data_IF_523373538232
#
_entry.id   IF_523373538232
#
_cell.length_a   1.000
_cell.length_b   1.000
_cell.length_c   1.000
_cell.angle_alpha   90.00
_cell.angle_beta   90.00
_cell.angle_gamma   90.00
#
_symmetry.space_group_name_H-M   'P 1'
#
loop_
_entity.id
_entity.type
_entity.pdbx_description
1 polymer ?
#
# COMPACT_ATOMS: atom_id res chain seq x y z
N UNK A 1 84.17 -28.87 -51.53
CA UNK A 1 85.11 -29.93 -51.22
C UNK A 1 83.85 -30.58 -51.35
N UNK A 2 84.28 -31.87 -52.11
CA UNK A 2 83.17 -33.29 -52.09
C UNK A 2 82.03 -32.76 -53.18
N UNK A 3 82.05 -33.16 -54.48
CA UNK A 3 82.36 -34.18 -55.22
C UNK A 3 81.40 -35.97 -55.11
N UNK A 4 80.78 -35.81 -55.98
CA UNK A 4 80.37 -37.53 -56.72
C UNK A 4 78.95 -36.72 -57.39
N UNK A 5 78.90 -36.79 -58.84
CA UNK A 5 79.57 -37.68 -59.75
C UNK A 5 78.36 -39.57 -60.28
N UNK A 6 78.12 -38.62 -61.49
CA UNK A 6 77.53 -40.28 -62.59
C UNK A 6 77.11 -41.14 -62.10
N UNK A 7 76.01 -41.63 -62.41
CA UNK A 7 75.87 -43.07 -64.02
C UNK A 7 74.43 -43.14 -63.82
N UNK A 8 73.97 -42.72 -64.92
CA UNK A 8 73.94 -43.77 -66.33
C UNK A 8 73.17 -43.35 -67.26
N UNK A 9 73.74 -43.10 -68.80
CA UNK A 9 73.05 -43.31 -70.21
C UNK A 9 72.50 -44.70 -70.17
N UNK A 10 71.60 -45.25 -70.71
CA UNK A 10 70.91 -46.44 -71.35
C UNK A 10 69.82 -45.84 -72.50
N UNK A 11 70.42 -45.44 -73.84
CA UNK A 11 69.46 -45.27 -75.25
C UNK A 11 68.51 -46.52 -75.24
N UNK A 12 67.44 -46.62 -75.52
CA UNK A 12 66.73 -47.44 -76.94
C UNK A 12 65.44 -46.69 -77.13
N UNK A 13 65.39 -46.28 -78.66
CA UNK A 13 64.25 -46.26 -79.33
C UNK A 13 63.22 -47.98 -79.42
N UNK A 14 62.35 -47.98 -79.51
CA UNK A 14 60.84 -48.67 -79.83
C UNK A 14 59.66 -48.21 -79.69
N UNK A 15 59.14 -48.40 -81.13
CA UNK A 15 57.84 -47.82 -81.91
C UNK A 15 56.68 -48.16 -80.93
N UNK A 16 55.89 -47.20 -81.00
CA UNK A 16 54.17 -47.13 -81.45
C UNK A 16 54.02 -48.86 -81.17
N UNK A 17 52.67 -48.85 -80.11
CA UNK A 17 51.36 -49.34 -80.25
C UNK A 17 50.73 -49.48 -78.89
N UNK A 18 49.11 -48.72 -79.11
CA UNK A 18 48.34 -49.30 -78.12
C UNK A 18 47.77 -47.93 -76.73
N UNK A 19 46.54 -47.80 -77.25
CA UNK A 19 45.29 -47.56 -76.45
C UNK A 19 45.64 -47.21 -75.32
N UNK A 20 45.20 -46.49 -74.22
CA UNK A 20 44.52 -46.04 -73.24
C UNK A 20 44.36 -44.88 -72.87
N UNK A 21 42.94 -44.25 -72.27
CA UNK A 21 42.37 -43.22 -71.51
C UNK A 21 42.52 -41.64 -72.48
N UNK A 22 41.64 -41.34 -72.68
CA UNK A 22 40.36 -40.99 -71.71
C UNK A 22 40.74 -40.25 -70.41
N UNK A 23 41.01 -39.26 -70.45
CA UNK A 23 40.58 -38.07 -69.27
C UNK A 23 42.39 -37.12 -69.03
N UNK A 24 42.00 -36.10 -69.94
CA UNK A 24 42.43 -34.90 -69.14
C UNK A 24 42.31 -33.44 -70.08
N UNK A 25 40.42 -33.33 -70.71
CA UNK A 25 39.80 -32.60 -71.18
C UNK A 25 38.94 -31.79 -69.84
N UNK A 26 38.40 -30.88 -69.60
CA UNK A 26 37.47 -29.89 -68.61
C UNK A 26 37.47 -29.59 -67.48
N UNK A 27 38.66 -29.25 -67.28
CA UNK A 27 38.98 -28.09 -66.00
C UNK A 27 37.56 -27.30 -65.53
N UNK A 28 36.54 -27.67 -65.00
CA UNK A 28 35.41 -26.54 -64.96
C UNK A 28 36.29 -26.05 -64.04
N UNK A 29 35.52 -24.37 -64.18
CA UNK A 29 36.69 -22.94 -63.00
C UNK A 29 35.68 -23.28 -61.78
N UNK A 30 36.73 -23.15 -60.43
CA UNK A 30 35.78 -23.64 -58.98
C UNK A 30 34.69 -22.92 -58.92
N UNK A 31 33.32 -23.74 -58.26
CA UNK A 31 32.50 -23.30 -58.00
C UNK A 31 32.57 -22.60 -57.00
N UNK A 32 32.59 -21.38 -57.05
CA UNK A 32 32.36 -20.67 -55.62
C UNK A 32 30.79 -21.04 -54.78
N UNK A 33 30.81 -21.03 -53.87
CA UNK A 33 29.53 -21.92 -52.64
C UNK A 33 29.33 -20.34 -52.30
N UNK A 34 28.71 -19.44 -52.72
CA UNK A 34 27.90 -18.57 -51.93
C UNK A 34 27.62 -18.96 -51.00
N UNK A 35 27.93 -18.78 -49.77
CA UNK A 35 27.39 -19.21 -48.31
C UNK A 35 25.65 -18.26 -47.96
N UNK A 36 24.30 -18.43 -47.89
CA UNK A 36 23.24 -17.60 -47.88
C UNK A 36 23.87 -16.90 -46.55
N UNK A 37 23.82 -15.83 -46.75
CA UNK A 37 23.32 -14.92 -45.93
C UNK A 37 22.29 -14.90 -45.21
N UNK A 38 22.03 -15.14 -43.55
CA UNK A 38 20.83 -15.23 -43.23
C UNK A 38 19.97 -13.34 -44.24
N UNK A 39 18.92 -13.78 -44.21
CA UNK A 39 17.97 -12.52 -44.30
C UNK A 39 17.99 -11.71 -42.99
N UNK A 40 18.39 -10.22 -43.43
CA UNK A 40 18.77 -9.22 -42.30
C UNK A 40 17.15 -9.14 -42.11
N UNK A 41 16.72 -9.51 -40.94
CA UNK A 41 15.72 -9.67 -39.89
C UNK A 41 15.17 -7.73 -40.45
N UNK A 42 14.51 -7.59 -40.88
CA UNK A 42 13.91 -6.03 -41.33
C UNK A 42 13.88 -5.68 -39.80
N UNK A 43 14.38 -4.45 -40.73
CA UNK A 43 14.98 -3.29 -39.06
C UNK A 43 13.46 -2.85 -38.37
N UNK A 44 12.40 -2.80 -39.45
CA UNK A 44 11.14 -2.11 -38.95
C UNK A 44 10.63 -3.41 -38.01
N UNK A 45 10.54 -4.66 -38.50
CA UNK A 45 10.36 -5.59 -37.36
C UNK A 45 11.28 -5.75 -35.88
N UNK A 46 12.13 -5.54 -35.95
CA UNK A 46 12.97 -5.42 -34.72
C UNK A 46 12.87 -4.26 -33.90
N UNK A 47 12.44 -3.11 -34.53
CA UNK A 47 11.85 -1.90 -34.05
C UNK A 47 10.87 -1.86 -33.35
N UNK A 48 9.22 -2.29 -33.85
CA UNK A 48 8.70 -3.03 -33.64
C UNK A 48 8.60 -3.49 -32.26
N UNK A 49 9.15 -4.97 -32.90
CA UNK A 49 9.75 -5.51 -31.35
C UNK A 49 9.75 -4.93 -29.75
N UNK A 50 11.05 -4.11 -30.32
CA UNK A 50 11.75 -3.07 -29.03
C UNK A 50 10.60 -2.23 -28.72
N UNK A 51 10.19 -1.62 -29.36
CA UNK A 51 8.65 -0.53 -28.95
C UNK A 51 7.61 -1.36 -28.57
N UNK A 52 7.01 -2.63 -28.21
CA UNK A 52 6.53 -3.60 -28.15
C UNK A 52 6.71 -3.35 -26.67
N UNK A 53 8.48 -4.23 -26.27
CA UNK A 53 8.92 -4.71 -25.00
C UNK A 53 8.99 -3.28 -23.88
N UNK A 54 9.00 -2.15 -25.09
CA UNK A 54 9.32 -0.79 -24.12
C UNK A 54 8.07 -0.47 -23.30
N UNK A 55 7.21 -0.64 -23.95
CA UNK A 55 5.34 -0.32 -24.00
C UNK A 55 5.08 -1.64 -22.40
N UNK A 56 5.27 -2.93 -22.99
CA UNK A 56 5.05 -3.66 -21.93
C UNK A 56 6.19 -3.11 -20.86
N UNK A 57 7.10 -2.91 -20.80
CA UNK A 57 7.96 -2.60 -19.32
C UNK A 57 7.07 -0.98 -18.75
N UNK A 58 6.66 -0.29 -19.81
CA UNK A 58 6.63 1.20 -19.14
C UNK A 58 5.20 0.89 -18.62
N UNK A 59 4.41 -0.02 -19.10
CA UNK A 59 2.37 -0.99 -18.63
C UNK A 59 2.90 -1.66 -17.03
N UNK A 60 4.28 -2.56 -17.18
CA UNK A 60 4.23 -2.87 -15.68
C UNK A 60 4.68 -2.19 -14.90
N UNK A 61 5.74 -1.18 -15.17
CA UNK A 61 6.27 0.11 -14.01
C UNK A 61 4.70 1.03 -13.59
N UNK A 62 3.88 1.54 -14.57
CA UNK A 62 2.79 1.90 -14.21
C UNK A 62 2.23 1.30 -12.93
N UNK A 63 1.71 -0.08 -13.86
CA UNK A 63 1.11 -1.03 -12.30
C UNK A 63 1.98 -1.16 -11.49
N UNK A 64 3.16 -1.67 -11.02
CA UNK A 64 3.86 -1.56 -10.03
C UNK A 64 3.46 -0.13 -9.36
N UNK A 65 3.87 0.88 -9.46
CA UNK A 65 3.64 2.45 -9.03
C UNK A 65 2.44 2.47 -8.20
N UNK A 66 1.06 1.99 -9.35
CA UNK A 66 -0.58 2.29 -8.52
C UNK A 66 -0.49 1.20 -7.57
N UNK A 67 0.15 -0.30 -7.44
CA UNK A 67 -0.26 -1.54 -6.38
C UNK A 67 0.92 -0.66 -5.69
N UNK A 68 1.90 -0.26 -5.56
CA UNK A 68 2.98 0.16 -4.24
C UNK A 68 1.92 1.83 -3.68
N UNK A 69 1.62 2.34 -4.84
CA UNK A 69 0.50 3.73 -4.25
C UNK A 69 -0.63 3.62 -3.45
N UNK A 70 -1.49 2.26 -3.65
CA UNK A 70 -2.74 1.79 -2.58
C UNK A 70 -1.82 0.76 -1.36
N UNK A 71 -1.17 0.07 -1.59
CA UNK A 71 -0.35 -0.46 -0.55
C UNK A 71 0.16 0.72 0.34
N UNK A 72 0.62 1.71 -0.02
CA UNK A 72 1.40 2.75 0.68
C UNK A 72 0.48 3.49 1.33
N UNK A 73 -0.72 4.00 0.79
CA UNK A 73 -1.70 4.92 1.13
C UNK A 73 -3.01 3.73 2.17
N UNK A 74 -2.58 2.56 1.82
CA UNK A 74 -3.53 1.33 3.10
C UNK A 74 -2.72 1.35 4.60
N UNK A 75 -1.54 1.01 4.28
CA UNK A 75 -0.70 1.09 5.83
C UNK A 75 -0.84 2.39 6.16
N UNK A 76 -0.68 3.49 6.24
CA UNK A 76 -0.59 4.72 6.40
C UNK A 76 -2.33 5.35 7.26
N UNK A 77 -3.27 4.98 6.22
CA UNK A 77 -4.57 5.67 6.47
C UNK A 77 -5.05 5.32 7.52
N UNK A 78 -5.20 6.20 8.77
CA UNK A 78 -5.63 6.55 9.86
C UNK A 78 -7.40 6.27 9.42
N UNK A 79 -7.86 5.19 9.24
CA UNK A 79 -9.17 4.66 9.18
C UNK A 79 -10.11 4.76 10.05
N UNK A 80 -10.24 6.26 10.23
CA UNK A 80 -11.68 6.92 10.85
C UNK A 80 -13.15 6.41 10.10
N UNK A 81 -13.52 5.70 10.56
CA UNK A 81 -14.61 5.33 9.97
C UNK A 81 -15.96 5.99 10.77
N UNK A 82 -16.13 7.27 9.37
CA UNK A 82 -16.89 8.20 9.74
C UNK A 82 -18.64 7.86 9.00
N UNK A 83 -19.75 7.70 10.43
CA UNK A 83 -20.91 6.36 9.82
C UNK A 83 -21.86 8.18 10.45
N UNK A 84 -22.92 8.80 10.17
CA UNK A 84 -23.69 9.14 10.65
C UNK A 84 -25.08 7.71 10.78
N UNK A 85 -25.54 7.36 11.82
CA UNK A 85 -26.50 6.34 12.34
C UNK A 85 -27.70 7.48 12.55
N UNK A 86 -28.83 7.32 11.79
CA UNK A 86 -29.97 7.83 11.68
C UNK A 86 -30.72 6.34 12.57
N UNK A 87 -31.56 6.87 13.92
CA UNK A 87 -32.24 6.17 14.26
C UNK A 87 -32.84 4.87 14.14
N UNK A 88 -33.01 3.63 15.20
CA UNK A 88 -33.62 3.00 13.89
C UNK A 88 -35.09 2.81 14.09
N UNK A 89 -36.09 4.02 14.66
CA UNK A 89 -37.48 4.38 14.91
C UNK A 89 -37.38 5.25 13.96
N UNK A 90 -36.78 5.79 13.18
CA UNK A 90 -37.39 6.96 12.20
C UNK A 90 -37.57 8.46 12.60
N UNK A 91 -37.26 8.25 14.34
CA UNK A 91 -37.19 9.26 14.66
C UNK A 91 -36.50 9.92 15.74
N UNK A 92 -34.87 9.26 15.30
CA UNK A 92 -34.22 9.79 15.89
C UNK A 92 -33.12 10.79 15.25
N UNK A 93 -32.66 11.80 16.12
CA UNK A 93 -31.52 12.87 15.33
C UNK A 93 -30.33 12.12 14.45
N UNK A 94 -29.82 12.48 13.90
CA UNK A 94 -28.79 12.11 12.97
C UNK A 94 -28.02 12.23 13.31
N UNK A 95 -27.13 10.72 14.43
CA UNK A 95 -25.83 11.08 15.63
C UNK A 95 -24.61 10.35 14.64
N UNK A 96 -23.63 11.46 14.89
CA UNK A 96 -22.59 11.61 13.90
C UNK A 96 -21.67 10.31 14.84
N UNK A 97 -21.12 9.09 14.58
CA UNK A 97 -20.25 7.95 14.61
C UNK A 97 -18.84 8.50 14.17
N UNK A 98 -17.81 8.48 14.99
CA UNK A 98 -16.63 8.08 14.38
C UNK A 98 -15.95 7.23 14.97
N UNK A 99 -15.39 6.56 14.24
CA UNK A 99 -14.31 5.07 15.12
C UNK A 99 -13.35 5.30 14.55
N UNK A 100 -12.17 4.96 15.00
CA UNK A 100 -10.68 4.80 14.95
C UNK A 100 -10.42 3.51 15.29
N UNK A 101 -9.83 2.62 14.38
CA UNK A 101 -9.35 1.42 14.70
C UNK A 101 -8.12 1.38 15.07
N UNK A 102 -7.03 1.82 15.19
CA UNK A 102 -5.53 2.18 15.02
C UNK A 102 -5.60 3.04 16.53
N UNK A 103 -6.71 3.81 17.39
CA UNK A 103 -6.92 4.11 18.69
C UNK A 103 -7.82 3.23 19.89
N UNK A 104 -8.52 2.37 19.15
CA UNK A 104 -9.14 1.68 19.68
C UNK A 104 -10.66 2.87 20.06
N UNK A 105 -10.91 3.80 19.99
CA UNK A 105 -12.25 4.73 20.32
C UNK A 105 -13.17 4.91 19.25
N UNK A 106 -14.35 4.92 19.94
CA UNK A 106 -15.54 5.77 19.01
C UNK A 106 -16.04 7.35 19.84
N UNK A 107 -16.33 8.03 19.39
CA UNK A 107 -17.04 9.09 19.58
C UNK A 107 -18.45 9.69 18.58
N UNK A 108 -19.23 10.04 19.61
CA UNK A 108 -20.19 10.11 19.48
C UNK A 108 -21.19 11.75 19.45
N UNK A 109 -21.39 12.32 18.66
CA UNK A 109 -22.01 13.47 18.99
C UNK A 109 -23.49 13.44 19.77
N UNK A 110 -23.51 13.83 20.79
CA UNK A 110 -24.82 13.59 22.08
C UNK A 110 -25.56 15.50 22.02
N UNK A 111 -26.62 15.35 22.41
CA UNK A 111 -27.77 16.63 23.05
C UNK A 111 -27.49 16.80 24.03
N UNK A 112 -26.79 17.84 24.91
CA UNK A 112 -26.69 17.94 26.15
C UNK A 112 -27.95 18.98 26.55
N UNK A 113 -29.42 18.67 26.91
CA UNK A 113 -30.80 19.10 27.00
C UNK A 113 -31.26 20.51 26.54
N UNK A 114 -30.78 21.25 26.97
CA UNK A 114 -30.71 23.21 26.73
C UNK A 114 -30.61 23.27 25.27
N UNK A 115 -31.07 22.75 23.91
CA UNK A 115 -29.98 22.82 23.13
C UNK A 115 -28.38 23.60 22.82
N UNK A 116 -27.79 22.30 23.78
CA UNK A 116 -26.19 22.19 23.72
C UNK A 116 -25.82 20.93 22.96
N UNK A 117 -24.97 20.42 22.44
CA UNK A 117 -24.22 19.73 22.19
C UNK A 117 -22.89 19.39 23.06
N UNK A 118 -23.17 17.76 23.21
CA UNK A 118 -21.58 17.20 24.00
C UNK A 118 -20.86 16.12 22.79
N UNK A 119 -20.52 15.96 23.40
CA UNK A 119 -19.31 14.76 22.67
C UNK A 119 -18.59 13.80 23.74
N UNK A 120 -19.24 12.39 23.21
CA UNK A 120 -18.58 11.26 24.16
C UNK A 120 -17.55 10.52 23.29
N UNK A 121 -16.51 9.92 24.32
CA UNK A 121 -15.58 9.78 23.67
C UNK A 121 -15.46 8.19 24.39
N UNK A 122 -15.33 6.53 24.00
CA UNK A 122 -15.12 5.46 24.29
C UNK A 122 -14.07 5.31 24.20
N UNK A 123 -13.10 5.08 25.10
CA UNK A 123 -11.76 4.85 24.89
C UNK A 123 -11.95 3.28 25.24
N UNK A 124 -11.82 2.44 24.08
CA UNK A 124 -11.78 1.25 24.93
C UNK A 124 -10.23 0.12 25.03
N UNK A 125 -9.24 1.28 24.62
CA UNK A 125 -7.63 0.92 25.03
C UNK A 125 -7.10 1.31 26.58
N UNK A 126 -8.06 2.42 26.85
CA UNK A 126 -7.60 2.71 28.30
C UNK A 126 -9.05 2.48 29.10
N UNK A 127 -10.08 1.68 28.88
CA UNK A 127 -11.39 1.14 29.42
C UNK A 127 -12.23 3.05 29.99
N UNK A 128 -11.87 3.88 29.46
CA UNK A 128 -12.52 5.36 29.98
C UNK A 128 -13.34 5.87 28.64
N UNK A 129 -14.50 6.49 29.70
CA UNK A 129 -15.38 7.00 28.67
C UNK A 129 -15.42 8.91 29.13
N UNK A 130 -15.28 9.70 28.28
CA UNK A 130 -14.77 10.85 28.23
C UNK A 130 -16.11 11.79 27.98
N UNK A 131 -16.41 12.79 28.42
CA UNK A 131 -17.97 13.16 27.73
C UNK A 131 -17.36 15.10 27.90
N UNK A 132 -17.63 15.71 27.31
CA UNK A 132 -17.60 17.11 27.04
C UNK A 132 -18.62 17.69 26.83
N UNK A 133 -19.56 18.70 27.04
CA UNK A 133 -20.28 19.51 26.77
C UNK A 133 -20.10 21.29 26.29
N UNK A 134 -20.12 21.20 25.33
CA UNK A 134 -19.65 22.26 24.74
C UNK A 134 -20.20 23.97 25.59
N UNK A 135 -21.21 23.94 26.48
CA UNK A 135 -21.76 25.20 27.31
C UNK A 135 -21.05 24.95 28.13
N UNK A 136 -20.13 23.76 29.31
CA UNK A 136 -19.12 23.35 30.01
C UNK A 136 -17.81 23.60 29.98
N UNK A 137 -17.19 24.19 30.90
CA UNK A 137 -15.55 24.15 30.79
C UNK A 137 -15.34 23.27 32.09
N UNK A 138 -15.72 22.25 31.38
CA UNK A 138 -15.05 20.90 32.24
C UNK A 138 -15.76 19.87 31.40
N UNK A 139 -14.47 19.25 31.55
CA UNK A 139 -14.40 17.52 30.82
C UNK A 139 -14.78 16.59 31.97
N UNK A 140 -15.89 15.82 32.09
CA UNK A 140 -15.88 14.18 32.33
C UNK A 140 -15.52 13.12 32.15
N UNK A 141 -15.22 11.91 33.17
CA UNK A 141 -14.21 11.13 32.54
C UNK A 141 -15.16 10.43 33.46
N UNK A 142 -15.14 8.97 33.00
CA UNK A 142 -15.68 7.59 34.23
C UNK A 142 -14.87 6.42 33.30
N UNK A 143 -14.53 5.73 34.25
CA UNK A 143 -14.14 4.33 34.09
C UNK A 143 -15.24 2.99 33.04
N UNK A 144 -15.08 2.40 32.71
CA UNK A 144 -15.49 1.69 31.79
C UNK A 144 -15.13 0.04 32.30
N UNK A 145 -16.45 -0.64 32.22
CA UNK A 145 -15.83 -2.35 32.28
C UNK A 145 -15.74 -2.79 30.68
N UNK A 146 -14.66 -3.36 30.37
CA UNK A 146 -14.40 -4.15 29.16
C UNK A 146 -15.54 -5.62 29.26
N UNK A 147 -16.38 -6.01 30.22
CA UNK A 147 -17.52 -7.21 29.95
C UNK A 147 -18.78 -6.43 30.01
N UNK A 148 -18.72 -5.21 29.94
CA UNK A 148 -20.17 -4.20 30.38
C UNK A 148 -19.92 -2.90 30.01
N UNK A 149 -19.86 -2.56 28.52
CA UNK A 149 -19.82 -1.04 27.98
C UNK A 149 -21.61 -0.77 28.45
N UNK A 150 -21.55 0.36 28.96
CA UNK A 150 -22.66 1.30 29.07
C UNK A 150 -22.65 2.08 27.77
N UNK A 151 -24.37 1.30 27.48
CA UNK A 151 -25.20 2.75 26.28
C UNK A 151 -24.70 3.79 26.30
N UNK A 152 -25.02 4.37 25.47
CA UNK A 152 -24.48 5.53 25.20
C UNK A 152 -25.59 6.79 25.66
N UNK A 153 -27.30 5.94 25.62
CA UNK A 153 -28.19 6.83 26.65
C UNK A 153 -27.44 6.87 28.12
N UNK A 154 -27.63 5.55 28.56
CA UNK A 154 -27.69 5.80 30.06
C UNK A 154 -26.40 6.50 30.55
N UNK A 155 -24.89 6.54 29.57
CA UNK A 155 -24.04 6.99 30.24
C UNK A 155 -23.70 8.50 29.97
N UNK A 156 -24.86 9.39 28.51
CA UNK A 156 -25.12 10.79 28.68
C UNK A 156 -25.86 11.08 29.62
N UNK A 157 -26.79 10.26 30.11
CA UNK A 157 -27.39 10.47 31.49
C UNK A 157 -27.40 11.30 32.36
N UNK A 158 -25.89 10.27 33.13
CA UNK A 158 -25.27 9.82 34.30
C UNK A 158 -24.06 11.03 33.78
N UNK A 159 -23.85 11.76 32.97
CA UNK A 159 -22.79 12.80 33.06
C UNK A 159 -23.43 13.86 33.10
N UNK A 160 -24.77 14.26 32.32
CA UNK A 160 -25.53 15.38 32.44
C UNK A 160 -26.22 15.57 33.70
N UNK A 161 -26.50 14.50 34.59
CA UNK A 161 -26.98 14.67 35.98
C UNK A 161 -25.69 15.05 36.90
N UNK A 162 -24.73 14.95 36.99
CA UNK A 162 -23.22 14.37 37.78
C UNK A 162 -23.18 16.29 37.20
N UNK A 163 -23.10 16.63 36.04
CA UNK A 163 -22.75 18.12 35.49
C UNK A 163 -23.70 19.13 36.66
N UNK A 164 -24.81 18.48 36.29
CA UNK A 164 -26.12 19.37 37.05
C UNK A 164 -25.46 19.27 38.67
N UNK A 165 -25.31 18.61 38.97
CA UNK A 165 -25.29 18.01 40.54
C UNK A 165 -23.85 19.26 40.76
N UNK A 166 -22.63 18.88 39.70
CA UNK A 166 -21.77 19.56 40.15
C UNK A 166 -21.72 21.43 40.35
N UNK A 167 -22.65 21.72 39.50
CA UNK A 167 -23.16 23.19 39.18
C UNK A 167 -23.89 24.14 40.11
N UNK A 168 -24.23 23.08 41.16
CA UNK A 168 -25.32 23.37 42.52
C UNK A 168 -24.24 22.98 43.56
N UNK A 169 -23.55 22.03 43.59
CA UNK A 169 -22.40 22.07 44.93
C UNK A 169 -21.50 22.96 45.19
N UNK A 170 -20.96 23.24 43.70
CA UNK A 170 -19.63 23.85 43.70
C UNK A 170 -18.16 23.16 43.29
N UNK A 171 -16.82 23.51 43.03
CA UNK A 171 -15.98 22.57 42.61
C UNK A 171 -15.19 21.45 43.50
N UNK A 172 -15.84 21.65 44.62
CA UNK A 172 -14.95 20.84 45.34
C UNK A 172 -15.82 19.05 45.43
N UNK A 173 -16.63 18.82 44.72
CA UNK A 173 -17.59 17.98 45.33
C UNK A 173 -16.57 16.62 44.48
N UNK A 174 -15.73 16.87 43.13
CA UNK A 174 -15.29 15.89 42.69
C UNK A 174 -13.71 15.62 42.52
N UNK A 175 -13.19 14.83 42.51
CA UNK A 175 -11.89 14.51 42.06
C UNK A 175 -11.24 14.61 41.00
N UNK A 176 -10.53 15.42 40.90
CA UNK A 176 -9.61 16.28 39.39
C UNK A 176 -8.92 14.99 38.74
N UNK A 177 -9.06 14.38 37.68
CA UNK A 177 -8.48 13.85 37.11
C UNK A 177 -7.34 13.66 36.41
N UNK A 178 -5.88 13.09 36.49
CA UNK A 178 -4.78 13.08 35.75
C UNK A 178 -4.91 12.85 34.66
N UNK A 179 -4.25 13.94 33.73
CA UNK A 179 -4.70 14.06 32.17
C UNK A 179 -3.39 12.72 31.09
N UNK A 180 -2.14 12.23 32.62
CA UNK A 180 -1.66 10.98 31.98
C UNK A 180 -1.81 9.76 31.73
N UNK A 181 -3.44 9.28 32.35
CA UNK A 181 -4.08 8.60 32.03
C UNK A 181 -4.91 8.35 30.70
N UNK A 182 -5.63 9.14 30.12
CA UNK A 182 -6.10 9.95 28.74
C UNK A 182 -5.74 9.04 27.89
N UNK A 183 -6.14 8.51 26.65
CA UNK A 183 -5.73 8.42 25.70
C UNK A 183 -6.09 9.71 24.74
N UNK A 184 -5.20 9.48 23.82
CA UNK A 184 -5.28 10.83 22.90
C UNK A 184 -6.28 11.34 22.04
N UNK A 185 -7.15 10.42 22.06
CA UNK A 185 -8.54 11.12 21.43
C UNK A 185 -9.28 11.99 22.88
N UNK A 186 -9.36 11.31 23.65
CA UNK A 186 -10.06 11.87 25.16
C UNK A 186 -8.96 13.38 25.42
N UNK A 187 -7.55 13.23 25.61
CA UNK A 187 -7.04 14.07 25.77
C UNK A 187 -6.93 15.23 24.84
N UNK A 188 -7.49 15.27 23.72
CA UNK A 188 -7.60 16.49 22.55
C UNK A 188 -8.73 16.97 22.99
N UNK A 189 -9.86 15.78 23.47
CA UNK A 189 -11.09 16.59 23.73
C UNK A 189 -11.36 17.29 24.97
N UNK A 190 -10.36 17.06 26.01
CA UNK A 190 -10.29 17.74 26.79
C UNK A 190 -9.35 18.73 27.36
N UNK A 191 -8.34 18.96 26.18
CA UNK A 191 -7.51 19.77 26.32
C UNK A 191 -7.41 21.24 26.92
N UNK A 192 -8.48 22.14 27.19
CA UNK A 192 -8.63 23.36 26.96
C UNK A 192 -9.57 23.76 28.35
N UNK A 193 -9.58 22.39 29.60
CA UNK A 193 -10.77 22.36 30.57
C UNK A 193 -10.17 21.45 31.22
N UNK A 194 -10.62 21.67 32.82
CA UNK A 194 -10.11 20.56 33.98
C UNK A 194 -10.97 19.51 33.66
N UNK A 195 -10.58 18.46 33.68
CA UNK A 195 -10.74 16.72 34.02
C UNK A 195 -11.06 16.82 35.50
N UNK A 196 -13.04 16.18 35.72
CA UNK A 196 -12.90 15.41 36.32
C UNK A 196 -13.76 14.00 36.58
N UNK A 197 -13.14 13.32 37.56
CA UNK A 197 -14.10 12.05 37.65
C UNK A 197 -15.46 12.07 38.14
N UNK A 198 -16.46 11.04 37.24
CA UNK A 198 -17.77 11.04 38.02
C UNK A 198 -18.28 9.79 38.57
#
# INVERSE_FOLDING_TARGET
SGWQRDRSCAAREGEMDGSSKEALMEEAPPRYTATPRLPGIPHQLKSLLIMVVVAVILMVVIVAFLLLGLHITETHAETVLRMTIHGLDGEGTPQHLSMSKKERTGTFAVRDGLNASAVVVYDYSKLLVGYRSWRHRACYITHMDKDNIPGLDTITETFQRRQAEMKEAGDNAVPLADRSILGTTVNILCSTVPVYWV
#
